data_IF_562750057599
#
_entry.id   IF_562750057599
#
_cell.length_a   1.000
_cell.length_b   1.000
_cell.length_c   1.000
_cell.angle_alpha   90.00
_cell.angle_beta   90.00
_cell.angle_gamma   90.00
#
_symmetry.space_group_name_H-M   'P 1'
#
loop_
_entity.id
_entity.type
_entity.pdbx_description
1 polymer ?
#
# COMPACT_ATOMS: atom_id res chain seq x y z
N UNK A 1 -5.59 -1.84 9.11
CA UNK A 1 -5.93 -0.57 8.36
C UNK A 1 -5.48 -0.60 6.69
N UNK A 2 -6.92 -1.13 6.04
CA UNK A 2 -6.64 -1.16 4.55
C UNK A 2 -7.08 -0.16 3.98
N UNK A 3 -6.49 -0.07 2.83
CA UNK A 3 -6.55 1.31 2.43
C UNK A 3 -6.57 0.90 0.44
N UNK A 4 -7.39 1.12 -0.39
CA UNK A 4 -7.77 0.71 -1.59
C UNK A 4 -7.46 2.00 -2.94
N UNK A 5 -6.52 2.01 -3.97
CA UNK A 5 -6.69 3.32 -4.74
C UNK A 5 -6.92 2.48 -5.90
N UNK A 6 -8.13 2.38 -6.20
CA UNK A 6 -8.44 2.29 -8.20
C UNK A 6 -7.61 3.17 -9.11
N UNK A 7 -6.59 3.22 -9.53
CA UNK A 7 -5.85 3.85 -11.01
C UNK A 7 -6.78 3.35 -12.19
N UNK A 8 -7.04 4.24 -13.28
CA UNK A 8 -7.50 3.68 -14.33
C UNK A 8 -6.73 2.84 -15.31
N UNK A 9 -5.54 2.50 -15.02
CA UNK A 9 -4.40 0.76 -15.73
C UNK A 9 -4.71 -0.28 -14.41
N UNK A 10 -4.19 0.58 -12.96
CA UNK A 10 -4.06 -0.43 -11.95
C UNK A 10 -4.90 -0.15 -10.42
N UNK A 11 -5.24 -1.65 -10.05
CA UNK A 11 -5.92 -1.06 -8.62
C UNK A 11 -4.51 -1.87 -7.51
N UNK A 12 -4.74 -0.66 -6.39
CA UNK A 12 -3.69 -1.05 -6.01
C UNK A 12 -4.19 -0.99 -4.50
N UNK A 13 -3.83 -1.98 -3.73
CA UNK A 13 -4.24 -2.24 -2.32
C UNK A 13 -2.98 -2.17 -1.34
N UNK A 14 -3.20 -1.11 0.21
CA UNK A 14 -2.46 -1.45 0.77
C UNK A 14 -2.76 -1.28 2.54
N UNK A 15 -2.16 -2.77 2.99
CA UNK A 15 -2.32 -3.29 3.98
C UNK A 15 -1.24 -2.58 5.33
N UNK A 16 -1.90 -1.79 5.95
CA UNK A 16 -1.02 -1.81 7.39
C UNK A 16 -1.56 -2.14 8.64
N UNK A 17 -0.23 -2.88 9.13
CA UNK A 17 -0.11 -3.91 10.24
C UNK A 17 -0.34 -2.95 11.50
N UNK A 18 0.26 -1.56 11.73
CA UNK A 18 0.19 -1.28 12.66
C UNK A 18 1.95 -1.59 13.50
N UNK A 19 2.93 -1.66 12.24
CA UNK A 19 4.51 -2.02 12.55
C UNK A 19 4.89 -0.63 11.38
N UNK A 20 6.38 -1.15 11.41
CA UNK A 20 7.08 -0.08 10.69
C UNK A 20 6.50 -1.26 8.93
N UNK A 21 5.80 -1.36 8.47
CA UNK A 21 5.70 -2.31 7.54
C UNK A 21 4.16 -1.75 6.91
N UNK A 22 4.06 -1.73 5.64
CA UNK A 22 3.04 -1.71 4.82
C UNK A 22 3.37 -2.80 3.25
N UNK A 23 2.32 -4.02 3.62
CA UNK A 23 1.56 -4.88 2.47
C UNK A 23 1.47 -3.91 1.09
N UNK A 24 2.22 -3.59 0.08
CA UNK A 24 1.43 -3.33 -1.48
C UNK A 24 1.22 -4.37 -2.30
N UNK A 25 -0.25 -4.63 -2.43
CA UNK A 25 -0.76 -5.49 -3.53
C UNK A 25 -0.99 -4.29 -4.70
N UNK A 26 -0.41 -4.59 -5.85
CA UNK A 26 -0.48 -4.28 -7.19
C UNK A 26 -1.27 -5.30 -7.94
N UNK A 27 -2.35 -4.63 -8.76
CA UNK A 27 -3.14 -5.46 -9.67
C UNK A 27 -2.94 -4.72 -10.84
N UNK A 28 -1.98 -5.56 -11.81
CA UNK A 28 -2.33 -4.52 -13.30
C UNK A 28 -3.22 -5.04 -14.27
N UNK A 29 -3.57 -3.92 -15.14
CA UNK A 29 -4.66 -4.34 -16.25
C UNK A 29 -4.35 -5.90 -17.17
N UNK A 30 -3.17 -5.69 -17.09
CA UNK A 30 -2.86 -6.99 -17.98
C UNK A 30 -2.44 -8.34 -17.43
N UNK A 31 -3.51 -8.35 -15.98
CA UNK A 31 -3.49 -9.87 -15.23
C UNK A 31 -2.58 -10.01 -14.28
N UNK A 32 -1.05 -9.27 -14.48
CA UNK A 32 -0.14 -9.18 -13.14
C UNK A 32 -0.72 -8.80 -12.11
N UNK A 33 0.22 -9.52 -10.71
CA UNK A 33 -0.30 -9.42 -9.72
C UNK A 33 1.32 -9.42 -9.26
N UNK A 34 1.54 -7.93 -8.38
CA UNK A 34 2.56 -7.49 -7.76
C UNK A 34 2.23 -7.43 -6.20
N UNK A 35 3.59 -7.79 -5.75
CA UNK A 35 3.22 -8.00 -4.12
C UNK A 35 4.60 -7.32 -3.24
N UNK A 36 4.81 -6.16 -2.83
CA UNK A 36 5.73 -5.61 -2.36
C UNK A 36 5.34 -5.33 -0.68
N UNK A 37 6.47 -5.21 0.01
CA UNK A 37 6.41 -4.36 1.44
C UNK A 37 7.43 -3.41 1.43
N UNK A 38 6.64 -2.37 1.95
CA UNK A 38 6.84 -0.95 2.00
C UNK A 38 7.48 -0.67 3.43
N UNK A 39 9.20 -0.96 3.59
CA UNK A 39 9.45 -0.97 5.12
C UNK A 39 9.76 0.48 5.35
N UNK A 40 9.61 1.22 6.60
CA UNK A 40 9.84 2.09 6.91
C UNK A 40 10.24 2.17 8.29
N UNK A 41 11.10 3.48 8.39
CA UNK A 41 11.80 3.45 9.80
C UNK A 41 11.52 3.53 10.52
N UNK A 42 10.35 3.94 10.92
CA UNK A 42 9.43 4.08 12.19
C UNK A 42 8.06 3.68 11.73
N UNK A 43 7.21 3.46 13.03
CA UNK A 43 5.71 3.10 12.70
C UNK A 43 5.28 4.15 12.53
N UNK A 44 5.75 5.71 13.11
CA UNK A 44 4.75 6.80 12.62
C UNK A 44 5.12 7.13 11.45
N UNK A 45 6.28 7.07 10.43
CA UNK A 45 6.08 7.31 9.18
C UNK A 45 5.56 6.23 8.22
N UNK A 46 5.05 5.18 8.38
CA UNK A 46 4.47 4.38 7.88
C UNK A 46 2.97 4.68 8.05
N UNK A 47 2.51 4.83 9.50
CA UNK A 47 1.28 5.53 9.77
C UNK A 47 0.83 7.03 8.57
N UNK A 48 1.85 7.65 8.71
CA UNK A 48 1.98 8.83 7.79
C UNK A 48 2.13 8.68 6.18
N UNK A 49 2.50 7.59 6.23
CA UNK A 49 2.43 7.39 4.64
C UNK A 49 1.27 7.05 4.15
N UNK A 50 0.29 6.15 5.32
CA UNK A 50 -0.82 4.99 5.07
C UNK A 50 -2.19 6.23 4.89
N UNK A 51 -2.05 7.49 5.98
CA UNK A 51 -2.59 8.56 6.25
C UNK A 51 -2.68 9.56 5.09
N UNK A 52 -1.57 10.08 4.55
CA UNK A 52 -0.96 11.27 3.68
C UNK A 52 -1.54 11.56 2.58
N UNK A 53 -3.23 10.62 2.18
CA UNK A 53 -3.63 10.83 0.78
C UNK A 53 -4.96 11.88 1.21
N UNK A 54 -4.59 13.53 1.27
CA UNK A 54 -5.54 14.22 1.26
C UNK A 54 -5.70 15.01 -0.07
#
# INVERSE_FOLDING_TARGET
MTRQISRSDCEEFFEYHGNTMIERIQYLNNGGMNRDWLIFDSVEEACDFFNDDC
#
